data_IF_995959122970
#
_entry.id   IF_995959122970
#
_cell.length_a   1.000
_cell.length_b   1.000
_cell.length_c   1.000
_cell.angle_alpha   90.00
_cell.angle_beta   90.00
_cell.angle_gamma   90.00
#
_symmetry.space_group_name_H-M   'P 1'
#
loop_
_entity.id
_entity.type
_entity.pdbx_description
1 polymer ?
#
# COMPACT_ATOMS: atom_id res chain seq x y z
N UNK A 1 59.49 -19.96 -66.09
CA UNK A 1 59.97 -21.16 -64.87
C UNK A 1 58.60 -20.73 -63.89
N UNK A 2 57.73 -21.30 -63.50
CA UNK A 2 56.87 -21.74 -62.67
C UNK A 2 56.32 -22.87 -62.27
N UNK A 3 56.85 -23.54 -61.06
CA UNK A 3 57.76 -24.31 -60.49
C UNK A 3 55.93 -25.23 -59.93
N UNK A 4 55.80 -26.18 -60.66
CA UNK A 4 54.59 -27.49 -59.83
C UNK A 4 55.63 -27.94 -58.50
N UNK A 5 54.97 -28.48 -57.90
CA UNK A 5 54.58 -29.15 -57.21
C UNK A 5 52.80 -29.46 -56.05
N UNK A 6 52.71 -30.63 -55.94
CA UNK A 6 51.80 -31.60 -56.22
C UNK A 6 50.57 -31.93 -55.28
N UNK A 7 49.90 -32.55 -55.91
CA UNK A 7 48.27 -33.65 -55.51
C UNK A 7 49.01 -34.39 -53.67
N UNK A 8 47.67 -33.45 -52.98
CA UNK A 8 47.21 -34.06 -51.42
C UNK A 8 46.57 -35.55 -51.52
N UNK A 9 46.72 -36.79 -51.82
CA UNK A 9 46.54 -38.36 -51.65
C UNK A 9 46.06 -38.33 -50.40
N UNK A 10 44.53 -38.66 -50.35
CA UNK A 10 43.57 -38.62 -49.13
C UNK A 10 44.24 -40.40 -49.40
N UNK A 11 45.02 -40.38 -48.12
CA UNK A 11 45.19 -41.87 -47.80
C UNK A 11 43.53 -41.91 -46.09
N UNK A 12 42.67 -42.32 -46.11
CA UNK A 12 41.75 -42.79 -45.08
C UNK A 12 41.94 -44.04 -44.70
N UNK A 13 42.75 -44.12 -43.60
CA UNK A 13 43.17 -45.22 -42.96
C UNK A 13 41.88 -45.82 -42.30
N UNK A 14 41.36 -46.69 -41.97
CA UNK A 14 40.13 -47.84 -41.38
C UNK A 14 40.09 -47.06 -39.81
N UNK A 15 41.16 -47.10 -39.32
CA UNK A 15 41.18 -46.96 -37.65
C UNK A 15 41.50 -44.94 -38.09
N UNK A 16 40.86 -44.59 -38.77
CA UNK A 16 40.57 -42.91 -38.33
C UNK A 16 39.06 -42.74 -38.54
N UNK A 17 38.34 -43.71 -39.16
CA UNK A 17 36.60 -43.87 -39.73
C UNK A 17 36.14 -44.11 -38.55
N UNK A 18 36.90 -45.78 -37.51
CA UNK A 18 36.48 -46.15 -36.09
C UNK A 18 36.69 -45.23 -35.52
N UNK A 19 37.91 -44.31 -35.22
CA UNK A 19 38.04 -43.57 -33.88
C UNK A 19 36.89 -42.20 -33.99
N UNK A 20 36.57 -41.36 -35.36
CA UNK A 20 35.73 -40.40 -35.24
C UNK A 20 33.89 -40.84 -34.84
N UNK A 21 34.23 -41.98 -35.62
CA UNK A 21 33.05 -42.47 -35.34
C UNK A 21 32.13 -43.29 -33.55
N UNK A 22 33.66 -43.48 -32.98
CA UNK A 22 33.76 -43.44 -31.80
C UNK A 22 33.12 -42.31 -30.99
N UNK A 23 33.70 -41.07 -31.86
CA UNK A 23 33.59 -40.17 -30.69
C UNK A 23 32.43 -39.18 -31.09
N UNK A 24 32.38 -39.70 -32.43
CA UNK A 24 30.52 -39.04 -32.49
C UNK A 24 29.04 -39.52 -31.61
N UNK A 25 29.88 -41.09 -31.47
CA UNK A 25 28.96 -42.18 -30.72
C UNK A 25 28.88 -41.68 -28.93
N UNK A 26 30.50 -41.42 -28.56
CA UNK A 26 30.47 -40.57 -27.26
C UNK A 26 29.78 -39.03 -27.09
N UNK A 27 29.67 -38.25 -28.30
CA UNK A 27 29.19 -36.44 -28.20
C UNK A 27 28.08 -37.04 -28.47
N UNK A 28 27.15 -38.12 -28.79
CA UNK A 28 25.92 -38.09 -29.43
C UNK A 28 25.29 -38.80 -28.17
N UNK A 29 25.91 -39.68 -27.31
CA UNK A 29 25.51 -40.18 -26.26
C UNK A 29 25.42 -39.36 -24.69
N UNK A 30 26.28 -37.89 -25.08
CA UNK A 30 26.42 -36.75 -24.18
C UNK A 30 25.08 -36.36 -24.10
N UNK A 31 25.07 -35.92 -25.90
CA UNK A 31 23.72 -35.11 -26.00
C UNK A 31 22.38 -35.33 -25.94
N UNK A 32 21.97 -36.85 -25.13
CA UNK A 32 20.69 -36.99 -25.27
C UNK A 32 20.54 -36.76 -23.06
N UNK A 33 19.27 -36.11 -22.81
CA UNK A 33 19.04 -36.34 -21.66
C UNK A 33 19.67 -35.34 -20.19
N UNK A 34 19.40 -34.25 -20.38
CA UNK A 34 18.59 -33.63 -19.29
C UNK A 34 17.67 -34.29 -19.07
N UNK A 35 16.93 -35.27 -18.11
CA UNK A 35 16.24 -35.48 -17.66
C UNK A 35 16.16 -34.19 -16.10
N UNK A 36 15.25 -33.25 -16.65
CA UNK A 36 14.92 -32.72 -15.43
C UNK A 36 13.84 -33.25 -14.69
N UNK A 37 14.22 -34.36 -13.86
CA UNK A 37 13.54 -34.41 -12.96
C UNK A 37 12.31 -33.57 -12.61
N UNK A 38 11.25 -33.92 -13.01
CA UNK A 38 10.30 -33.41 -12.74
C UNK A 38 10.07 -33.74 -11.46
N UNK A 39 10.45 -32.69 -10.18
CA UNK A 39 10.15 -32.10 -8.91
C UNK A 39 8.56 -32.65 -8.59
N UNK A 40 8.32 -33.56 -8.02
CA UNK A 40 6.55 -33.46 -7.56
C UNK A 40 6.23 -32.02 -7.20
N UNK A 41 5.02 -31.70 -7.76
CA UNK A 41 4.66 -30.18 -7.21
C UNK A 41 4.06 -29.85 -5.83
N UNK A 42 4.21 -29.47 -5.23
CA UNK A 42 3.93 -28.77 -4.06
C UNK A 42 2.29 -28.91 -3.64
N UNK A 43 2.01 -29.89 -2.47
CA UNK A 43 0.39 -30.01 -2.63
C UNK A 43 0.15 -31.25 -2.79
N UNK A 44 0.98 -31.86 -3.61
CA UNK A 44 0.82 -33.28 -4.65
C UNK A 44 0.58 -34.33 -3.60
N UNK A 45 -1.03 -34.74 -3.53
CA UNK A 45 -1.20 -36.27 -2.73
C UNK A 45 -0.13 -37.37 -3.19
N UNK A 46 0.37 -37.51 -2.66
CA UNK A 46 0.97 -39.19 -2.98
C UNK A 46 0.09 -40.41 -2.16
N UNK A 47 -0.56 -41.07 -2.42
CA UNK A 47 -1.08 -41.88 -2.10
C UNK A 47 -0.69 -43.25 -2.38
N UNK A 48 -0.54 -44.28 -1.35
CA UNK A 48 0.24 -45.96 -1.66
C UNK A 48 -1.06 -46.69 -1.16
N UNK A 49 -1.39 -47.30 -2.01
CA UNK A 49 -2.36 -48.60 -1.47
C UNK A 49 -1.92 -49.90 -1.62
N UNK A 50 -1.94 -50.77 -0.82
CA UNK A 50 -1.37 -52.14 -1.08
C UNK A 50 -2.32 -53.03 -1.50
N UNK A 51 -1.77 -54.38 -2.79
CA UNK A 51 -3.27 -55.08 -3.17
C UNK A 51 -2.70 -56.15 -3.33
N UNK A 52 -3.87 -57.40 -2.43
CA UNK A 52 -3.27 -58.73 -2.68
C UNK A 52 -3.86 -59.11 -3.31
N UNK A 53 -3.19 -60.51 -4.54
CA UNK A 53 -3.98 -61.26 -5.31
C UNK A 53 -3.77 -62.47 -4.85
N UNK A 54 -4.89 -63.29 -4.31
CA UNK A 54 -4.96 -64.89 -4.50
C UNK A 54 -5.95 -65.52 -4.83
N UNK A 55 -5.53 -66.84 -5.49
CA UNK A 55 -6.66 -67.57 -5.57
C UNK A 55 -7.16 -69.01 -4.55
N UNK A 56 -8.50 -69.33 -4.26
CA UNK A 56 -8.98 -70.48 -3.53
C UNK A 56 -9.04 -71.76 -4.67
N UNK A 57 -8.80 -73.09 -3.97
CA UNK A 57 -9.32 -74.04 -4.64
C UNK A 57 -11.06 -74.09 -5.02
N UNK A 58 -10.80 -74.17 -6.19
CA UNK A 58 -12.49 -74.09 -7.00
C UNK A 58 -13.08 -72.53 -6.92
N UNK A 59 -12.50 -71.47 -6.71
CA UNK A 59 -12.89 -69.95 -6.59
C UNK A 59 -11.50 -69.78 -8.01
N UNK A 60 -12.24 -68.36 -8.50
CA UNK A 60 -11.27 -67.45 -9.59
C UNK A 60 -10.16 -66.80 -8.80
N UNK A 61 -9.61 -66.06 -9.34
CA UNK A 61 -8.48 -65.12 -8.40
C UNK A 61 -9.48 -63.90 -7.44
N UNK A 62 -9.19 -63.81 -6.18
CA UNK A 62 -9.57 -62.75 -5.62
C UNK A 62 -8.35 -61.57 -5.70
N UNK A 63 -9.26 -60.45 -5.00
CA UNK A 63 -7.77 -59.35 -4.84
C UNK A 63 -8.94 -58.95 -3.51
N UNK A 64 -7.83 -58.34 -2.73
CA UNK A 64 -7.64 -57.28 -1.35
C UNK A 64 -7.27 -56.14 -1.37
N UNK A 65 -7.62 -55.10 -0.86
CA UNK A 65 -6.83 -53.87 -1.15
C UNK A 65 -7.01 -53.80 0.78
N UNK A 66 -5.53 -53.20 1.21
CA UNK A 66 -4.85 -52.36 2.43
C UNK A 66 -6.26 -51.24 2.75
N UNK A 67 -5.90 -50.73 3.89
CA UNK A 67 -5.94 -48.99 3.83
C UNK A 67 -5.01 -48.41 3.16
N UNK A 68 -5.29 -47.09 2.51
CA UNK A 68 -4.60 -46.25 1.94
C UNK A 68 -4.11 -45.45 2.84
N UNK A 69 -2.55 -44.90 3.10
CA UNK A 69 -1.35 -44.08 3.38
C UNK A 69 -1.41 -43.05 2.56
N UNK A 70 -1.47 -41.90 2.57
CA UNK A 70 -1.32 -40.76 1.96
C UNK A 70 -0.28 -39.64 2.81
N UNK A 71 0.48 -38.78 1.58
CA UNK A 71 1.58 -37.62 2.06
C UNK A 71 1.15 -37.22 1.38
N UNK A 72 1.66 -35.43 1.85
CA UNK A 72 1.59 -34.33 0.51
C UNK A 72 2.96 -34.01 0.23
N UNK A 73 3.15 -33.86 -0.83
CA UNK A 73 4.72 -32.93 -0.98
C UNK A 73 4.57 -31.93 -0.72
N UNK A 74 5.31 -31.14 0.50
CA UNK A 74 5.52 -30.39 1.01
C UNK A 74 7.13 -29.23 -0.02
N UNK A 75 6.84 -27.97 -0.12
CA UNK A 75 8.07 -27.50 -0.60
C UNK A 75 9.18 -27.35 0.43
N UNK A 76 10.39 -26.77 -0.09
CA UNK A 76 11.64 -26.36 0.83
C UNK A 76 11.35 -25.30 1.36
N UNK A 77 11.95 -25.27 2.45
CA UNK A 77 12.15 -23.89 3.13
C UNK A 77 12.91 -23.22 2.58
N UNK A 78 12.30 -22.07 2.87
CA UNK A 78 12.55 -20.98 1.89
C UNK A 78 12.98 -19.33 2.83
N UNK A 79 13.77 -18.46 2.70
CA UNK A 79 13.53 -17.30 3.87
C UNK A 79 12.68 -16.45 2.78
N UNK A 80 11.51 -15.50 3.52
CA UNK A 80 10.95 -14.90 3.60
C UNK A 80 11.38 -13.02 3.06
N UNK A 81 10.89 -12.51 2.60
CA UNK A 81 10.98 -10.81 2.10
C UNK A 81 9.88 -10.61 2.04
N UNK A 82 9.86 -9.14 2.36
CA UNK A 82 8.87 -8.09 2.54
C UNK A 82 9.17 -6.73 2.20
N UNK A 83 8.49 -6.16 0.99
CA UNK A 83 7.97 -5.16 0.25
C UNK A 83 6.89 -3.90 0.37
N UNK A 84 7.28 -2.69 0.97
CA UNK A 84 5.98 -1.81 0.84
C UNK A 84 6.19 -1.08 -0.67
N UNK A 85 4.85 -1.14 -1.00
CA UNK A 85 4.48 -0.92 -2.47
C UNK A 85 2.99 0.57 -2.44
N UNK A 86 3.73 1.32 -3.75
CA UNK A 86 2.45 2.41 -4.02
C UNK A 86 2.22 2.01 -5.45
N UNK A 87 0.88 2.21 -5.66
CA UNK A 87 0.64 2.52 -7.12
C UNK A 87 0.96 3.56 -7.67
N UNK A 88 1.69 3.52 -9.24
CA UNK A 88 2.23 4.23 -9.54
C UNK A 88 1.82 4.36 -11.27
N UNK A 89 2.00 5.02 -12.50
CA UNK A 89 2.23 5.12 -13.83
C UNK A 89 2.92 4.09 -14.41
N UNK A 90 1.88 3.35 -15.09
CA UNK A 90 3.05 2.00 -15.90
C UNK A 90 4.61 2.23 -16.09
N UNK A 91 4.79 3.34 -16.54
CA UNK A 91 5.85 3.33 -16.61
C UNK A 91 6.99 3.63 -15.98
N UNK A 92 6.68 3.90 -15.26
CA UNK A 92 7.34 3.89 -13.67
C UNK A 92 7.69 2.90 -12.43
N UNK A 93 6.82 1.58 -13.52
CA UNK A 93 6.47 0.53 -12.58
C UNK A 93 7.54 -0.61 -12.29
N UNK A 94 7.59 -1.02 -11.16
CA UNK A 94 8.72 -2.32 -11.00
C UNK A 94 8.08 -3.77 -10.46
N UNK A 95 6.52 -3.30 -10.43
CA UNK A 95 6.19 -4.47 -9.99
C UNK A 95 4.81 -4.24 -10.87
N UNK A 96 4.58 -5.70 -11.40
CA UNK A 96 3.03 -5.78 -12.14
C UNK A 96 1.60 -7.21 -11.86
N UNK A 97 1.27 -6.61 -10.77
CA UNK A 97 0.50 -7.98 -9.72
C UNK A 97 -1.12 -7.50 -9.58
N UNK A 98 -1.44 -8.40 -9.28
CA UNK A 98 -3.13 -8.54 -8.62
C UNK A 98 -2.67 -8.23 -7.53
N UNK A 99 -3.49 -7.52 -6.65
CA UNK A 99 -3.19 -7.35 -4.93
C UNK A 99 -4.28 -7.80 -4.16
N UNK A 100 -5.58 -8.77 -4.73
CA UNK A 100 -6.45 -9.35 -4.50
C UNK A 100 -6.99 -10.79 -4.76
N UNK A 101 -7.88 -11.38 -4.10
CA UNK A 101 -8.52 -10.83 -3.20
C UNK A 101 -7.44 -10.29 -1.79
N UNK A 102 -7.60 -9.63 -1.13
CA UNK A 102 -7.36 -9.02 -0.22
C UNK A 102 -8.59 -9.13 1.27
N UNK A 103 -8.19 -10.07 2.39
CA UNK A 103 -8.89 -9.95 3.34
C UNK A 103 -8.22 -9.18 4.27
N UNK A 104 -9.10 -8.75 5.67
CA UNK A 104 -8.55 -8.29 6.80
C UNK A 104 -9.46 -8.72 7.69
N UNK A 105 -8.47 -9.24 8.78
CA UNK A 105 -8.80 -9.83 10.16
C UNK A 105 -9.57 -9.24 11.31
N UNK A 106 -11.16 -8.91 11.56
CA UNK A 106 -12.04 -8.31 12.48
C UNK A 106 -12.37 -9.37 13.52
N UNK A 107 -11.71 -9.31 14.69
CA UNK A 107 -11.78 -10.12 15.60
C UNK A 107 -11.50 -11.70 15.41
N UNK A 108 -12.20 -12.17 15.53
CA UNK A 108 -11.91 -13.67 15.00
C UNK A 108 -11.93 -14.01 13.52
N UNK A 109 -12.35 -13.69 12.65
CA UNK A 109 -13.05 -13.61 11.32
C UNK A 109 -12.29 -12.69 10.11
N UNK A 110 -11.95 -13.01 9.06
CA UNK A 110 -11.93 -12.68 8.01
C UNK A 110 -12.65 -12.28 7.08
N UNK A 111 -12.69 -10.49 6.59
CA UNK A 111 -13.69 -10.02 5.86
C UNK A 111 -12.52 -9.38 4.60
N UNK A 112 -13.25 -9.67 3.76
CA UNK A 112 -12.84 -8.84 2.18
C UNK A 112 -12.68 -7.50 2.10
N UNK A 113 -11.83 -6.60 1.93
CA UNK A 113 -11.53 -5.47 2.03
C UNK A 113 -11.94 -5.04 0.96
N UNK A 114 -12.70 -3.95 0.69
CA UNK A 114 -13.20 -3.31 -0.38
C UNK A 114 -12.01 -2.56 -1.38
N UNK A 115 -12.47 -2.51 -2.37
CA UNK A 115 -11.21 -2.21 -3.76
C UNK A 115 -10.40 -0.94 -3.23
N UNK A 116 -9.32 -1.13 -3.44
CA UNK A 116 -8.33 -0.04 -2.51
C UNK A 116 -8.55 1.57 -3.51
N UNK A 117 -8.40 2.43 -2.80
CA UNK A 117 -8.44 3.81 -3.63
C UNK A 117 -7.35 4.08 -3.55
N UNK A 118 -6.89 4.97 -5.05
CA UNK A 118 -5.07 5.65 -4.83
C UNK A 118 -5.16 7.06 -4.50
N UNK A 119 -3.90 7.24 -4.72
CA UNK A 119 -3.66 8.95 -4.38
C UNK A 119 -4.52 9.84 -5.14
N UNK A 120 -5.08 8.83 -6.75
CA UNK A 120 -5.90 9.86 -7.73
C UNK A 120 -7.21 9.49 -7.17
N UNK A 121 -7.24 9.38 -6.38
CA UNK A 121 -8.74 9.01 -5.68
C UNK A 121 -9.71 8.03 -6.90
N UNK A 122 -9.52 7.31 -7.30
CA UNK A 122 -9.49 6.33 -8.21
C UNK A 122 -9.87 4.91 -7.59
N UNK A 123 -10.87 4.09 -7.41
CA UNK A 123 -10.74 2.79 -7.18
C UNK A 123 -10.14 1.86 -7.82
N UNK A 124 -9.11 0.81 -7.62
CA UNK A 124 -8.61 -0.24 -9.02
C UNK A 124 -9.02 -1.64 -8.38
N UNK A 125 -9.82 -2.23 -9.63
CA UNK A 125 -9.79 -3.54 -9.15
C UNK A 125 -8.55 -4.73 -8.59
N UNK A 126 -8.38 -4.99 -7.59
CA UNK A 126 -7.76 -5.41 -6.60
C UNK A 126 -7.00 -7.14 -7.63
N UNK A 127 -8.10 -7.40 -8.43
CA UNK A 127 -8.07 -8.92 -8.85
C UNK A 127 -7.49 -8.96 -10.54
N UNK A 128 -7.44 -7.55 -10.67
CA UNK A 128 -6.44 -6.79 -12.20
C UNK A 128 -5.01 -6.38 -11.77
N UNK A 129 -3.88 -6.56 -12.74
CA UNK A 129 -3.00 -6.18 -12.61
C UNK A 129 -2.74 -4.58 -12.36
N UNK A 130 -1.87 -4.23 -11.34
CA UNK A 130 -1.90 -2.74 -11.00
C UNK A 130 -0.10 -2.52 -11.03
N UNK A 131 0.02 -1.54 -11.57
CA UNK A 131 1.10 -1.32 -11.89
C UNK A 131 1.57 -0.03 -10.38
N UNK A 132 2.65 -0.97 -9.57
CA UNK A 132 3.22 -0.69 -8.49
C UNK A 132 4.61 -0.07 -8.86
N UNK A 133 5.47 0.48 -7.63
CA UNK A 133 6.59 0.38 -7.08
C UNK A 133 6.79 0.58 -5.98
N UNK A 134 8.04 0.05 -5.56
CA UNK A 134 8.59 0.51 -4.30
C UNK A 134 8.35 1.73 -3.54
N UNK A 135 8.04 1.71 -2.06
CA UNK A 135 7.85 2.90 -1.47
C UNK A 135 8.42 3.00 -0.14
N UNK A 136 9.53 4.26 -0.13
CA UNK A 136 9.46 4.53 0.90
C UNK A 136 8.55 5.52 1.55
N UNK A 137 8.43 5.98 1.26
CA UNK A 137 6.84 6.84 1.67
C UNK A 137 5.68 6.79 1.28
N UNK A 138 4.58 7.34 2.07
CA UNK A 138 3.34 6.49 1.52
C UNK A 138 2.23 7.45 2.13
N UNK A 139 1.33 8.01 1.41
CA UNK A 139 0.34 9.63 1.37
C UNK A 139 -0.84 8.89 2.42
N UNK A 140 -1.32 9.82 4.06
CA UNK A 140 -2.47 9.37 4.60
C UNK A 140 -3.47 9.58 3.46
N UNK A 141 -4.36 8.42 3.31
CA UNK A 141 -5.97 8.66 2.59
C UNK A 141 -5.28 7.69 1.42
N UNK A 142 -4.69 7.33 0.37
CA UNK A 142 -4.56 5.76 -0.41
C UNK A 142 -4.23 4.68 0.39
N UNK A 143 -4.14 3.83 -0.82
CA UNK A 143 -3.98 2.70 -0.38
C UNK A 143 -2.99 2.20 -0.49
N UNK A 144 -1.92 1.71 0.82
CA UNK A 144 -0.46 0.89 0.57
C UNK A 144 -0.86 -0.62 -0.07
N UNK A 145 0.32 -0.88 -0.98
CA UNK A 145 0.29 -2.51 -1.57
C UNK A 145 1.38 -2.99 -0.34
N UNK A 146 1.36 -4.18 -0.38
CA UNK A 146 2.35 -4.80 0.27
C UNK A 146 3.09 -6.49 -0.30
N UNK A 147 3.68 -6.68 -0.88
CA UNK A 147 4.33 -7.63 -1.15
C UNK A 147 5.43 -8.71 -0.36
N UNK A 148 4.83 -9.83 -0.09
CA UNK A 148 5.80 -10.73 0.79
C UNK A 148 6.33 -11.78 -0.54
N UNK A 149 7.76 -12.29 -0.29
CA UNK A 149 7.79 -13.25 -1.15
C UNK A 149 8.67 -14.62 -0.14
N UNK A 150 7.80 -15.49 -0.65
CA UNK A 150 8.28 -16.54 0.59
C UNK A 150 7.57 -18.27 -0.27
N UNK A 151 8.91 -18.44 -0.83
CA UNK A 151 8.32 -19.90 -1.32
C UNK A 151 8.04 -20.77 -0.86
N UNK A 152 8.05 -21.07 0.03
CA UNK A 152 7.78 -22.33 0.69
C UNK A 152 6.50 -22.00 1.53
N UNK A 153 5.55 -21.44 1.08
CA UNK A 153 4.25 -20.98 1.33
C UNK A 153 3.43 -20.98 -0.10
N UNK A 154 4.09 -20.97 -0.73
CA UNK A 154 3.64 -22.27 -2.02
C UNK A 154 3.24 -23.22 -2.23
N UNK A 155 1.90 -23.92 -0.71
CA UNK A 155 1.91 -25.21 -0.67
C UNK A 155 0.96 -25.73 -1.74
N UNK A 156 -0.06 -25.57 -2.64
CA UNK A 156 -0.66 -25.75 -3.14
C UNK A 156 -0.42 -25.06 -4.46
N UNK A 157 0.48 -25.88 -5.58
CA UNK A 157 0.83 -25.08 -6.95
C UNK A 157 -0.49 -25.05 -8.09
N UNK A 158 -1.31 -25.57 -7.69
CA UNK A 158 -3.00 -25.83 -8.34
C UNK A 158 -3.67 -24.59 -7.93
N UNK A 159 -3.45 -24.09 -6.69
CA UNK A 159 -4.54 -23.15 -5.69
C UNK A 159 -3.62 -21.67 -5.74
N UNK A 160 -4.31 -21.21 -5.21
CA UNK A 160 -4.13 -19.45 -4.63
C UNK A 160 -3.94 -19.92 -3.43
N UNK A 161 -2.25 -19.47 -2.72
CA UNK A 161 -2.44 -19.32 -1.25
C UNK A 161 -2.43 -18.61 -0.86
N UNK A 162 -2.52 -18.76 0.44
CA UNK A 162 -2.70 -17.12 1.38
C UNK A 162 -1.70 -17.07 2.60
N UNK A 163 -1.41 -16.03 3.15
CA UNK A 163 -0.27 -15.54 3.99
C UNK A 163 -1.00 -14.07 4.26
N UNK A 164 -0.96 -14.37 5.44
CA UNK A 164 -1.07 -13.25 6.82
C UNK A 164 0.41 -12.70 7.57
N UNK A 165 -0.26 -11.06 7.59
CA UNK A 165 0.75 -10.39 7.85
C UNK A 165 0.20 -9.36 8.83
N UNK A 166 0.51 -8.08 9.22
CA UNK A 166 0.52 -7.22 10.45
C UNK A 166 0.98 -5.99 9.95
N UNK A 167 -0.01 -4.81 9.75
CA UNK A 167 0.65 -3.53 9.39
C UNK A 167 0.29 -2.37 10.86
N UNK A 168 1.25 -1.94 11.35
CA UNK A 168 0.86 -0.98 12.47
C UNK A 168 1.41 0.61 12.14
N UNK A 169 0.41 1.32 12.57
CA UNK A 169 1.28 2.82 12.62
C UNK A 169 2.06 3.49 14.37
N UNK A 170 2.59 4.39 13.98
CA UNK A 170 3.59 4.97 15.08
C UNK A 170 2.07 5.28 16.29
N UNK A 171 1.10 5.76 15.45
CA UNK A 171 -0.39 6.26 16.34
C UNK A 171 -0.92 5.11 17.19
N UNK A 172 -0.34 3.80 16.99
CA UNK A 172 -1.30 2.76 18.26
C UNK A 172 -1.80 1.87 17.32
N UNK A 173 -2.48 2.41 15.59
CA UNK A 173 -3.20 1.33 14.84
C UNK A 173 -2.22 0.30 14.44
N UNK A 174 -3.25 -0.83 14.39
CA UNK A 174 -2.64 -2.03 14.05
C UNK A 174 -4.07 -2.64 12.98
N UNK A 175 -3.59 -3.25 12.03
CA UNK A 175 -4.45 -3.73 11.08
C UNK A 175 -3.30 -5.32 11.00
N UNK A 176 -4.35 -6.32 10.31
CA UNK A 176 -3.60 -8.07 10.19
C UNK A 176 -4.33 -7.97 9.19
N UNK A 177 -3.90 -8.58 7.90
CA UNK A 177 -4.51 -8.77 6.21
C UNK A 177 -3.47 -10.47 6.05
N UNK A 178 -4.81 -10.45 4.99
CA UNK A 178 -4.10 -12.25 4.11
C UNK A 178 -4.53 -11.57 2.73
N UNK A 179 -2.67 -11.87 2.23
CA UNK A 179 -2.51 -11.58 1.14
C UNK A 179 -3.10 -12.94 0.65
N UNK A 180 -3.06 -13.05 -0.60
CA UNK A 180 -3.37 -13.69 -2.09
C UNK A 180 -1.84 -13.74 -2.87
N UNK A 181 -1.48 -14.81 -3.25
CA UNK A 181 -0.76 -15.44 -4.43
C UNK A 181 -1.27 -14.72 -5.24
N UNK A 182 0.30 -14.03 -5.99
CA UNK A 182 -0.06 -12.98 -7.23
C UNK A 182 -0.39 -13.88 -8.27
N UNK A 183 -0.64 -15.62 -8.11
CA UNK A 183 -1.26 -16.17 -9.49
C UNK A 183 -0.44 -17.62 -9.20
N UNK A 184 -1.00 -18.41 -9.57
CA UNK A 184 -0.65 -20.07 -9.23
C UNK A 184 0.68 -20.28 -9.31
N UNK A 185 1.27 -20.95 -7.97
CA UNK A 185 2.85 -21.10 -8.07
C UNK A 185 3.61 -20.41 -8.30
N UNK A 186 3.70 -18.99 -7.60
CA UNK A 186 4.35 -18.16 -7.65
C UNK A 186 5.43 -18.05 -6.52
N UNK A 187 4.82 -18.11 -5.21
CA UNK A 187 5.36 -17.85 -3.96
C UNK A 187 5.15 -16.16 -3.79
N UNK A 188 4.69 -15.73 -4.15
CA UNK A 188 4.66 -14.21 -4.12
C UNK A 188 3.31 -13.74 -3.66
N UNK A 189 3.02 -13.20 -2.75
CA UNK A 189 1.71 -12.80 -1.97
C UNK A 189 1.81 -11.45 -2.45
N UNK A 190 0.62 -11.05 -2.86
CA UNK A 190 0.27 -9.20 -2.93
C UNK A 190 -0.87 -8.85 -2.13
N UNK A 191 -1.09 -8.18 -1.36
CA UNK A 191 -2.38 -7.43 -1.33
C UNK A 191 -2.12 -5.49 -0.35
N UNK A 192 -3.31 -5.67 -0.01
CA UNK A 192 -3.06 -4.11 0.76
C UNK A 192 -4.03 -3.70 1.75
N UNK A 193 -3.93 -2.27 2.65
CA UNK A 193 -4.53 -1.71 3.62
C UNK A 193 -4.97 -0.89 3.22
N UNK A 194 -6.10 0.03 2.95
CA UNK A 194 -6.96 1.48 2.84
C UNK A 194 -6.40 2.49 3.64
N UNK A 195 -5.66 3.59 3.78
CA UNK A 195 -4.65 4.44 4.87
C UNK A 195 -5.77 5.12 5.35
N UNK A 196 -5.58 6.04 6.20
CA UNK A 196 -6.84 7.50 6.85
C UNK A 196 -6.61 7.97 7.47
N UNK A 197 -6.30 9.35 7.58
CA UNK A 197 -6.10 10.31 8.50
C UNK A 197 -7.08 10.18 9.22
N UNK A 198 -7.47 10.07 10.72
CA UNK A 198 -8.30 9.59 11.56
C UNK A 198 -8.05 9.41 12.74
N UNK A 199 -8.81 9.17 13.82
CA UNK A 199 -8.89 8.68 15.38
C UNK A 199 -8.43 7.44 15.08
N UNK A 200 -7.57 6.27 15.87
CA UNK A 200 -7.14 5.29 15.71
C UNK A 200 -8.31 4.14 16.77
N UNK A 201 -8.68 3.31 15.63
CA UNK A 201 -9.38 2.18 15.47
C UNK A 201 -8.70 1.44 15.25
N UNK A 202 -8.42 0.40 16.01
CA UNK A 202 -7.27 -1.07 16.17
C UNK A 202 -8.49 -2.28 15.41
N UNK A 203 -8.07 -2.67 14.37
CA UNK A 203 -8.75 -3.55 13.29
C UNK A 203 -9.90 -3.34 12.89
N UNK A 204 -10.29 -2.18 12.40
CA UNK A 204 -11.64 -1.68 12.09
C UNK A 204 -10.95 -1.82 10.23
N UNK A 205 -9.67 -2.86 10.02
CA UNK A 205 -9.40 -2.86 8.84
C UNK A 205 -9.02 -1.30 7.55
N UNK A 206 -8.78 -0.51 7.98
CA UNK A 206 -8.30 0.81 7.48
C UNK A 206 -7.31 1.41 8.55
N UNK A 207 -5.78 1.31 7.99
CA UNK A 207 -4.68 2.14 8.76
C UNK A 207 -5.01 3.16 8.73
N UNK A 208 -5.51 4.03 10.45
CA UNK A 208 -5.23 5.32 10.49
C UNK A 208 -3.82 5.53 10.96
N UNK A 209 -3.34 6.07 9.83
CA UNK A 209 -2.02 6.60 9.92
C UNK A 209 -1.67 8.90 10.73
N UNK A 210 -0.64 9.00 11.16
CA UNK A 210 -0.76 10.33 11.38
C UNK A 210 0.54 10.71 10.54
N UNK A 211 0.51 11.93 10.03
CA UNK A 211 1.56 12.61 9.39
C UNK A 211 3.24 13.03 9.87
N UNK A 212 3.91 13.23 9.28
CA UNK A 212 5.08 12.47 9.73
C UNK A 212 5.90 11.55 10.45
N UNK A 213 4.69 10.19 10.51
CA UNK A 213 4.94 9.17 11.16
C UNK A 213 5.52 8.01 10.40
N UNK A 214 5.78 7.15 10.89
CA UNK A 214 5.88 5.49 10.18
C UNK A 214 5.17 4.75 9.87
N UNK A 215 4.63 4.05 9.20
CA UNK A 215 4.55 2.55 8.99
C UNK A 215 4.98 1.51 9.29
N UNK A 216 4.78 0.38 9.88
CA UNK A 216 5.60 -0.88 9.90
C UNK A 216 4.81 -1.84 9.51
N UNK A 217 5.36 -2.65 8.56
CA UNK A 217 5.07 -4.17 8.19
C UNK A 217 5.88 -5.33 8.69
N UNK A 218 5.06 -6.41 9.30
CA UNK A 218 6.06 -7.34 9.61
C UNK A 218 5.10 -8.78 8.84
N UNK A 219 5.54 -9.29 8.97
CA UNK A 219 5.35 -10.75 8.15
C UNK A 219 6.26 -12.10 9.37
N UNK A 220 5.49 -12.99 9.36
CA UNK A 220 6.06 -13.99 9.96
C UNK A 220 6.21 -15.60 9.45
N UNK A 221 6.36 -16.19 9.12
CA UNK A 221 6.48 -17.62 8.50
C UNK A 221 5.89 -18.10 9.32
N UNK A 222 4.37 -18.86 9.21
CA UNK A 222 3.59 -19.63 10.10
C UNK A 222 4.33 -21.35 9.76
N UNK A 223 5.34 -21.65 9.23
CA UNK A 223 5.52 -22.96 9.61
C UNK A 223 7.55 -22.89 10.38
N UNK A 224 8.16 -21.27 10.08
CA UNK A 224 8.81 -21.28 10.65
C UNK A 224 8.98 -19.57 11.49
N UNK A 225 8.45 -20.02 12.96
CA UNK A 225 8.41 -18.53 13.94
C UNK A 225 10.06 -17.77 13.84
N UNK A 226 11.05 -18.35 13.17
CA UNK A 226 12.56 -17.21 13.33
C UNK A 226 12.07 -16.46 12.11
N UNK A 227 11.79 -17.08 10.82
CA UNK A 227 11.49 -16.22 9.72
C UNK A 227 10.81 -15.35 9.94
N UNK A 228 11.57 -14.01 10.13
CA UNK A 228 10.82 -12.70 9.61
C UNK A 228 10.83 -11.99 9.04
N UNK A 229 10.10 -11.30 7.91
CA UNK A 229 10.30 -10.11 6.89
C UNK A 229 9.59 -8.89 7.64
N UNK A 230 10.63 -8.05 7.87
CA UNK A 230 10.09 -6.63 7.84
C UNK A 230 10.09 -5.34 7.40
N UNK A 231 9.26 -4.24 6.66
CA UNK A 231 9.17 -3.39 5.79
C UNK A 231 8.74 -2.30 6.58
N UNK A 232 8.88 -0.84 6.20
CA UNK A 232 8.22 0.71 6.60
C UNK A 232 8.73 1.59 5.85
N UNK A 233 7.64 2.42 5.64
CA UNK A 233 7.58 3.68 4.95
C UNK A 233 7.18 4.76 5.86
N UNK A 234 7.17 5.93 5.72
CA UNK A 234 7.23 7.39 6.06
C UNK A 234 5.94 7.70 5.28
N UNK A 235 5.12 8.23 6.19
CA UNK A 235 3.92 8.78 5.99
C UNK A 235 3.78 10.06 5.47
N UNK A 236 3.86 10.41 4.09
CA UNK A 236 4.09 12.12 4.21
C UNK A 236 3.76 12.96 4.65
N UNK A 237 4.15 14.10 5.29
CA UNK A 237 3.57 15.39 5.94
C UNK A 237 2.59 15.84 5.06
N UNK A 238 0.79 16.17 4.90
CA UNK A 238 0.49 16.88 4.79
C UNK A 238 0.03 18.27 6.13
N UNK A 239 -0.60 18.90 5.13
CA UNK A 239 -1.17 20.48 5.66
C UNK A 239 -2.90 19.76 5.83
N UNK A 240 -3.75 20.29 7.63
CA UNK A 240 -4.82 19.77 7.38
C UNK A 240 -5.68 21.68 7.57
N UNK A 241 -6.67 21.31 7.49
CA UNK A 241 -7.33 23.01 7.62
C UNK A 241 -8.72 22.13 8.27
N UNK A 242 -8.78 22.62 9.98
CA UNK A 242 -9.89 21.84 10.95
C UNK A 242 -10.79 23.02 11.37
N UNK A 243 -11.86 22.78 12.10
CA UNK A 243 -12.66 23.48 12.71
C UNK A 243 -11.89 23.49 14.52
N UNK A 244 -12.30 24.87 14.43
CA UNK A 244 -10.89 25.09 15.44
C UNK A 244 -12.00 24.35 17.36
N UNK A 245 -13.92 24.30 16.53
CA UNK A 245 -14.59 23.58 18.45
C UNK A 245 -14.85 22.35 18.03
N UNK A 246 -14.48 21.72 16.93
CA UNK A 246 -14.87 20.30 16.71
C UNK A 246 -13.60 19.74 16.76
N UNK A 247 -12.38 20.35 15.67
CA UNK A 247 -11.55 19.54 15.43
C UNK A 247 -11.95 18.78 14.08
N UNK A 248 -12.66 18.52 13.22
CA UNK A 248 -13.19 18.01 12.00
C UNK A 248 -12.47 19.18 10.89
N UNK A 249 -12.28 18.30 10.24
CA UNK A 249 -11.62 18.80 8.20
C UNK A 249 -12.61 19.76 7.87
N UNK A 250 -12.25 20.53 7.03
CA UNK A 250 -12.85 21.29 6.66
C UNK A 250 -12.19 21.70 5.58
N UNK A 251 -13.16 21.17 4.04
CA UNK A 251 -13.20 21.48 2.90
C UNK A 251 -13.08 22.30 2.47
N UNK A 252 -12.41 22.86 1.23
CA UNK A 252 -12.81 23.77 0.55
C UNK A 252 -12.31 25.41 1.08
N UNK A 253 -11.50 25.31 1.71
CA UNK A 253 -10.63 25.92 2.63
C UNK A 253 -9.69 26.44 1.44
N UNK A 254 -9.04 27.62 0.66
CA UNK A 254 -8.29 28.03 -0.39
C UNK A 254 -6.65 28.61 0.34
N UNK A 255 -6.05 27.37 0.23
CA UNK A 255 -4.56 28.05 0.87
C UNK A 255 -3.30 28.71 -0.25
N UNK A 256 -3.04 29.11 0.31
CA UNK A 256 -1.93 30.16 -0.75
C UNK A 256 -0.69 29.91 0.26
N UNK A 257 0.83 29.05 -0.14
CA UNK A 257 1.76 29.00 0.54
C UNK A 257 2.75 30.00 -0.75
N UNK A 258 3.13 31.48 0.75
CA UNK A 258 3.82 32.50 -0.13
C UNK A 258 5.25 32.67 0.51
N UNK A 259 6.58 33.05 -0.35
CA UNK A 259 7.50 33.42 0.63
C UNK A 259 7.34 35.13 1.04
N UNK A 260 7.94 34.32 2.59
CA UNK A 260 7.87 35.57 3.58
C UNK A 260 8.73 36.61 3.29
N UNK A 261 9.69 36.97 2.62
CA UNK A 261 10.44 38.08 1.71
C UNK A 261 10.05 38.58 0.97
N UNK A 262 9.60 37.88 -0.11
CA UNK A 262 8.98 38.35 -1.18
C UNK A 262 7.54 38.76 -1.16
N UNK A 263 6.88 37.99 -0.38
CA UNK A 263 5.49 38.06 -0.05
C UNK A 263 4.59 37.16 -1.28
N UNK A 264 4.98 37.20 -2.68
CA UNK A 264 4.89 36.52 -3.76
C UNK A 264 4.35 34.67 -3.86
N UNK A 265 3.37 34.19 -4.33
CA UNK A 265 3.60 32.83 -4.33
C UNK A 265 4.72 31.83 -4.26
N UNK A 266 5.28 31.00 -3.48
CA UNK A 266 6.52 30.22 -3.59
C UNK A 266 6.26 28.94 -5.06
N UNK A 267 7.58 28.75 -5.25
CA UNK A 267 7.95 27.74 -6.01
C UNK A 267 7.52 26.66 -5.32
N UNK A 268 6.65 25.61 -6.16
CA UNK A 268 6.42 24.59 -5.38
C UNK A 268 6.37 22.76 -6.55
N UNK A 269 7.15 22.13 -6.03
CA UNK A 269 6.74 20.97 -6.98
C UNK A 269 6.08 19.86 -6.81
N UNK A 270 5.86 19.51 -7.59
CA UNK A 270 5.44 17.40 -7.38
C UNK A 270 5.92 16.87 -6.38
N UNK A 271 5.41 15.48 -6.07
CA UNK A 271 6.23 13.97 -5.63
C UNK A 271 7.42 14.34 -6.31
N UNK A 272 7.49 14.17 -7.71
CA UNK A 272 9.19 14.09 -8.89
C UNK A 272 10.21 15.14 -8.44
N UNK A 273 9.85 15.81 -7.67
CA UNK A 273 10.57 17.06 -7.40
C UNK A 273 11.12 17.42 -8.64
N UNK A 274 10.07 17.91 -9.71
CA UNK A 274 10.54 18.64 -10.99
C UNK A 274 9.54 19.53 -11.19
N UNK A 275 8.71 18.63 -11.90
CA UNK A 275 6.70 18.90 -12.06
C UNK A 275 6.38 20.01 -11.31
N UNK A 276 6.62 21.28 -12.11
CA UNK A 276 5.24 22.65 -11.39
C UNK A 276 4.24 21.98 -11.44
N UNK A 277 4.00 22.48 -9.35
CA UNK A 277 2.87 22.30 -8.72
C UNK A 277 2.82 23.71 -8.23
N UNK A 278 1.15 23.38 -7.92
CA UNK A 278 0.00 24.90 -7.43
C UNK A 278 0.57 25.93 -5.95
N UNK A 279 1.06 26.64 -6.43
CA UNK A 279 1.72 27.13 -4.84
C UNK A 279 -0.14 28.01 -4.01
N UNK A 280 -1.42 27.80 -4.92
CA UNK A 280 -2.48 27.19 -3.90
C UNK A 280 -3.64 26.57 -4.42
N UNK A 281 -3.71 26.34 -3.29
CA UNK A 281 -5.01 24.66 -3.91
C UNK A 281 -5.89 24.98 -2.41
N UNK A 282 -7.19 24.33 -3.03
CA UNK A 282 -8.28 23.95 -2.19
C UNK A 282 -8.08 22.24 -1.42
N UNK A 283 -8.56 22.62 -0.15
CA UNK A 283 -8.35 21.79 0.63
C UNK A 283 -9.76 20.63 0.70
N UNK A 284 -9.09 19.20 0.44
CA UNK A 284 -10.28 18.32 -0.19
C UNK A 284 -10.15 18.33 -1.53
N UNK A 285 -9.69 18.80 -2.42
CA UNK A 285 -9.77 18.63 -3.85
C UNK A 285 -8.69 17.76 -4.63
N UNK A 286 -8.92 17.80 -5.92
CA UNK A 286 -7.84 17.53 -6.93
C UNK A 286 -6.95 18.49 -7.13
N UNK A 287 -5.87 17.95 -7.05
CA UNK A 287 -4.66 19.15 -7.73
C UNK A 287 -4.20 18.37 -8.64
N UNK A 288 -3.69 18.85 -9.92
CA UNK A 288 -2.78 18.25 -10.89
C UNK A 288 -1.17 19.32 -11.06
N UNK A 289 -0.08 18.50 -11.31
CA UNK A 289 0.94 19.07 -11.64
C UNK A 289 1.32 19.07 -12.85
N UNK A 290 2.09 20.26 -13.56
CA UNK A 290 2.80 20.00 -14.96
C UNK A 290 2.87 18.81 -15.35
N UNK A 291 3.29 17.96 -15.09
CA UNK A 291 3.75 16.70 -15.32
C UNK A 291 2.57 15.71 -15.53
N UNK A 292 1.27 15.91 -14.92
CA UNK A 292 -0.06 15.37 -15.46
C UNK A 292 -0.15 14.18 -13.97
N UNK A 293 0.35 14.05 -13.05
CA UNK A 293 0.64 13.76 -11.63
C UNK A 293 -1.17 14.15 -11.11
N UNK A 294 -1.66 13.39 -11.13
CA UNK A 294 -3.63 13.69 -10.14
C UNK A 294 -3.09 13.46 -8.35
N UNK A 295 -2.89 14.52 -7.71
CA UNK A 295 -3.26 14.38 -6.27
C UNK A 295 -4.81 14.66 -5.91
N UNK A 296 -5.35 13.37 -5.05
CA UNK A 296 -6.98 13.66 -4.99
C UNK A 296 -6.37 13.46 -3.40
N UNK A 297 -6.66 14.92 -2.62
CA UNK A 297 -6.40 15.35 -1.07
C UNK A 297 -7.57 15.05 -0.61
N UNK A 298 -7.36 14.17 0.55
CA UNK A 298 -8.44 13.57 1.96
C UNK A 298 -9.03 15.04 2.38
N UNK A 299 -10.35 14.78 3.13
CA UNK A 299 -10.46 15.90 3.30
C UNK A 299 -10.41 16.79 4.68
N UNK A 300 -10.41 18.20 4.34
CA UNK A 300 -9.65 19.24 4.96
C UNK A 300 -8.22 19.49 4.57
N UNK A 301 -7.44 18.23 4.32
CA UNK A 301 -6.28 18.00 3.85
C UNK A 301 -5.69 18.99 2.32
N UNK A 302 -4.33 20.10 2.35
CA UNK A 302 -4.05 20.56 1.27
C UNK A 302 -2.55 20.15 1.34
N UNK A 303 -1.76 19.94 0.03
CA UNK A 303 -0.20 19.59 0.21
C UNK A 303 0.37 20.83 -0.76
N UNK A 304 1.72 20.93 -0.24
CA UNK A 304 2.75 21.24 -1.24
C UNK A 304 4.03 20.66 -0.56
N UNK A 305 4.55 19.45 -1.84
CA UNK A 305 5.22 18.25 -1.92
C UNK A 305 6.50 18.47 -1.56
N UNK A 306 6.85 19.70 -2.52
CA UNK A 306 8.03 20.27 -2.13
C UNK A 306 8.78 21.53 -2.52
N UNK A 307 9.37 22.68 -1.29
CA UNK A 307 9.82 23.47 -1.60
C UNK A 307 11.42 23.63 -1.54
N UNK A 308 11.90 24.92 -1.81
CA UNK A 308 13.22 24.95 -1.49
C UNK A 308 13.36 25.35 -0.08
N UNK A 309 14.31 25.14 0.68
CA UNK A 309 14.72 25.66 1.94
C UNK A 309 14.31 27.43 2.27
N UNK A 310 13.60 27.87 3.56
CA UNK A 310 13.67 29.22 3.05
C UNK A 310 12.44 29.53 4.00
N UNK A 311 12.03 31.07 4.13
CA UNK A 311 10.79 31.51 5.01
C UNK A 311 9.57 31.70 4.00
N UNK A 312 8.63 30.96 4.76
CA UNK A 312 7.29 31.03 4.10
C UNK A 312 5.64 31.63 5.05
N UNK A 313 5.05 31.92 4.76
CA UNK A 313 3.93 32.07 4.89
C UNK A 313 2.81 31.96 4.52
N UNK A 314 1.82 30.63 5.19
CA UNK A 314 0.39 30.45 4.31
C UNK A 314 -0.75 31.37 4.39
N UNK A 315 -1.31 31.93 3.50
CA UNK A 315 -2.70 32.78 2.97
C UNK A 315 -3.29 31.64 3.30
N UNK A 316 -4.79 31.71 4.04
CA UNK A 316 -5.64 30.96 4.20
C UNK A 316 -6.83 31.78 3.97
N UNK A 317 -8.04 31.71 2.84
CA UNK A 317 -8.99 32.13 2.66
C UNK A 317 -9.92 30.80 2.91
N UNK A 318 -10.42 30.54 4.42
CA UNK A 318 -11.34 29.36 4.47
C UNK A 318 -12.88 29.88 3.59
N UNK A 319 -13.95 28.75 3.95
CA UNK A 319 -14.96 29.00 3.48
C UNK A 319 -15.75 30.04 4.08
N UNK A 320 -16.81 30.46 3.46
CA UNK A 320 -17.90 31.55 4.59
C UNK A 320 -18.01 31.32 5.83
N UNK A 321 -18.68 29.81 5.78
CA UNK A 321 -18.50 29.55 7.56
C UNK A 321 -17.78 29.55 8.53
N UNK A 322 -16.32 30.24 7.79
CA UNK A 322 -15.61 29.66 9.16
C UNK A 322 -14.68 31.57 8.99
N UNK A 323 -13.69 31.51 9.92
CA UNK A 323 -12.99 32.60 9.70
C UNK A 323 -11.23 32.21 9.96
N UNK A 324 -10.32 32.90 9.67
CA UNK A 324 -9.31 32.97 9.93
C UNK A 324 -8.64 34.22 10.16
N UNK A 325 -7.03 34.11 11.04
CA UNK A 325 -6.82 33.13 12.05
C UNK A 325 -7.54 32.79 13.27
N UNK A 326 -7.43 31.34 13.61
CA UNK A 326 -7.97 30.90 15.22
C UNK A 326 -7.57 31.93 15.88
N UNK A 327 -8.32 32.38 17.24
CA UNK A 327 -7.78 32.81 18.24
C UNK A 327 -7.23 31.89 19.69
N UNK A 328 -8.00 30.36 19.09
CA UNK A 328 -7.79 29.49 20.34
C UNK A 328 -6.09 29.41 20.73
N UNK A 329 -5.76 28.39 21.83
CA UNK A 329 -4.80 27.74 22.48
C UNK A 329 -4.64 26.79 21.90
N UNK A 330 -3.12 26.59 21.71
CA UNK A 330 -2.37 25.27 21.36
C UNK A 330 -2.93 24.57 21.95
N UNK A 331 -2.83 24.43 23.56
CA UNK A 331 -3.70 23.65 24.39
C UNK A 331 -4.86 23.21 24.06
N UNK A 332 -5.76 24.18 24.25
CA UNK A 332 -7.60 23.64 23.57
C UNK A 332 -6.90 22.92 22.49
N UNK A 333 -6.64 23.00 21.09
CA UNK A 333 -6.51 22.64 19.73
C UNK A 333 -6.39 21.51 20.20
N UNK A 334 -5.54 21.23 20.63
CA UNK A 334 -5.13 19.60 20.88
C UNK A 334 -5.88 18.78 21.97
N UNK A 335 -6.51 19.09 22.33
CA UNK A 335 -7.70 18.44 23.40
C UNK A 335 -8.63 18.06 22.65
N UNK A 336 -9.03 18.81 21.13
CA UNK A 336 -9.86 18.25 20.09
C UNK A 336 -9.84 17.14 20.04
N UNK A 337 -11.03 15.95 19.66
CA UNK A 337 -10.74 14.80 18.66
C UNK A 337 -10.12 14.87 17.65
N UNK A 338 -8.71 14.10 17.33
CA UNK A 338 -7.73 14.52 15.69
C UNK A 338 -6.63 14.99 16.25
N UNK A 339 -6.69 15.74 17.40
CA UNK A 339 -5.41 15.99 18.18
C UNK A 339 -4.18 14.74 17.93
N UNK A 340 -3.32 15.46 18.80
CA UNK A 340 -2.33 16.26 18.47
C UNK A 340 -2.18 17.31 17.21
N UNK A 341 -2.64 18.22 16.66
CA UNK A 341 -2.07 19.20 15.33
C UNK A 341 -0.86 19.64 15.13
N UNK A 342 -0.30 19.93 14.02
CA UNK A 342 1.33 20.27 13.88
C UNK A 342 0.79 21.62 13.74
N UNK A 343 0.70 22.44 14.71
CA UNK A 343 0.40 23.74 15.16
C UNK A 343 2.01 24.37 15.56
N UNK A 344 2.07 25.58 14.63
CA UNK A 344 3.04 26.32 14.81
C UNK A 344 3.13 27.82 14.23
N UNK A 345 3.76 28.81 13.95
CA UNK A 345 3.49 29.86 13.65
C UNK A 345 2.72 29.91 12.63
N UNK A 346 3.15 29.32 11.64
CA UNK A 346 2.56 29.19 10.22
C UNK A 346 0.84 28.64 10.25
N UNK A 347 0.18 28.60 11.58
CA UNK A 347 -0.90 27.85 11.55
C UNK A 347 -1.89 28.87 11.78
N UNK A 348 -1.21 30.02 12.46
CA UNK A 348 -1.85 31.28 12.44
C UNK A 348 -1.55 32.36 11.97
N UNK A 349 -0.93 32.29 10.55
CA UNK A 349 -0.36 33.04 9.78
C UNK A 349 0.30 33.97 9.33
N UNK A 350 1.30 33.49 10.20
CA UNK A 350 2.76 34.00 10.74
C UNK A 350 3.21 33.46 9.73
N UNK A 351 5.01 34.00 9.28
CA UNK A 351 6.22 33.29 9.03
C UNK A 351 6.57 32.32 9.90
N UNK A 352 6.95 31.36 9.03
CA UNK A 352 7.43 29.65 9.46
C UNK A 352 8.80 29.54 8.22
N UNK A 353 9.74 28.92 8.88
CA UNK A 353 11.29 28.05 8.92
C UNK A 353 10.74 26.98 7.82
N UNK A 354 10.78 26.50 6.56
CA UNK A 354 11.01 25.46 6.04
C UNK A 354 12.32 24.55 6.07
N UNK A 355 13.06 23.72 6.58
CA UNK A 355 14.63 23.57 7.17
C UNK A 355 15.19 22.79 5.97
N UNK A 356 14.58 22.11 4.60
CA UNK A 356 14.82 21.65 3.93
C UNK A 356 13.93 21.07 2.67
N UNK A 357 14.05 20.37 1.67
CA UNK A 357 13.19 20.31 0.51
C UNK A 357 12.60 18.82 0.99
N UNK A 358 11.35 19.67 2.12
CA UNK A 358 10.53 18.00 2.30
C UNK A 358 9.46 18.84 2.21
N UNK A 359 7.63 18.56 2.07
CA UNK A 359 6.77 18.95 2.05
C UNK A 359 6.47 20.27 3.25
N UNK A 360 5.30 20.70 3.52
CA UNK A 360 4.94 21.47 3.91
C UNK A 360 3.81 21.02 4.94
N UNK A 361 4.17 20.86 6.26
CA UNK A 361 3.36 20.22 7.24
C UNK A 361 2.75 20.58 7.87
N UNK A 362 1.92 22.08 8.01
CA UNK A 362 0.98 22.51 9.14
C UNK A 362 -0.33 22.73 8.97
N UNK A 363 -0.83 22.63 10.09
CA UNK A 363 -2.06 22.30 10.36
C UNK A 363 -2.40 23.80 10.62
N UNK A 364 -3.77 24.62 9.97
CA UNK A 364 -4.26 25.54 10.14
C UNK A 364 -6.14 25.75 11.18
N UNK A 365 -5.91 25.88 12.31
CA UNK A 365 -7.42 25.75 12.73
C UNK A 365 -8.51 27.10 12.44
N UNK A 366 -9.55 27.04 11.97
CA UNK A 366 -10.48 27.86 11.45
C UNK A 366 -11.26 28.02 12.38
N UNK A 367 -11.94 29.13 12.78
CA UNK A 367 -13.05 29.29 13.42
C UNK A 367 -14.30 29.69 12.97
N UNK A 368 -15.45 28.83 13.79
CA UNK A 368 -16.77 28.71 12.88
C UNK A 368 -16.75 30.27 12.74
N UNK A 369 -17.16 31.04 11.72
CA UNK A 369 -17.49 32.20 11.70
C UNK A 369 -19.43 32.36 12.30
N UNK A 370 -19.31 32.82 13.31
CA UNK A 370 -20.72 32.44 14.19
C UNK A 370 -21.74 32.48 13.62
N UNK A 371 -22.35 31.56 13.00
CA UNK A 371 -24.19 31.96 12.70
C UNK A 371 -24.23 32.90 14.06
N UNK A 372 -24.99 33.47 13.56
CA UNK A 372 -25.72 34.95 14.04
C UNK A 372 -26.30 34.10 15.61
N UNK A 373 -26.11 35.23 16.33
CA UNK A 373 -26.57 35.11 17.69
C UNK A 373 -28.12 35.17 17.98
N UNK A 374 -29.21 34.15 17.91
CA UNK A 374 -30.55 34.56 17.77
C UNK A 374 -31.18 34.19 19.39
N UNK A 375 -31.73 35.39 19.97
CA UNK A 375 -32.20 35.46 21.07
C UNK A 375 -33.74 35.96 20.66
N UNK A 376 -34.21 34.45 21.32
CA UNK A 376 -35.91 34.01 20.67
C UNK A 376 -36.25 34.36 21.91
N UNK A 377 -37.24 35.62 22.46
CA UNK A 377 -37.87 35.67 23.27
C UNK A 377 -39.48 35.41 23.17
N UNK A 378 -39.83 34.21 23.91
CA UNK A 378 -41.01 33.76 23.72
C UNK A 378 -42.04 34.29 24.73
N UNK A 379 -43.44 33.79 24.86
CA UNK A 379 -44.79 33.73 25.91
C UNK A 379 -45.57 32.88 25.35
N UNK A 380 -46.35 32.25 26.10
CA UNK A 380 -47.47 31.17 26.11
C UNK A 380 -48.53 32.68 26.25
N UNK A 381 -48.60 33.21 26.71
CA UNK A 381 -49.33 34.43 27.57
C UNK A 381 -49.92 35.26 25.92
N UNK A 382 -51.34 35.01 25.19
CA UNK A 382 -51.80 35.06 23.95
C UNK A 382 -52.72 36.33 24.49
N UNK A 383 -53.40 36.77 25.66
CA UNK A 383 -54.00 38.01 25.84
C UNK A 383 -53.77 37.79 27.37
N UNK A 384 -53.85 39.65 27.86
CA UNK A 384 -53.50 40.10 28.86
C UNK A 384 -54.37 41.65 29.11
N UNK A 385 -54.35 41.45 30.41
CA UNK A 385 -55.27 43.07 30.80
C UNK A 385 -54.04 43.59 31.48
N UNK A 386 -54.65 44.92 31.74
CA UNK A 386 -53.31 46.00 32.67
C UNK A 386 -53.16 45.49 34.43
N UNK A 387 -51.78 45.11 34.71
CA UNK A 387 -51.66 45.02 35.77
C UNK A 387 -51.05 43.26 35.67
N UNK A 388 -51.60 42.63 34.43
CA UNK A 388 -51.28 40.79 34.37
C UNK A 388 -49.91 41.14 34.18
N UNK A 389 -49.32 39.56 35.21
CA UNK A 389 -47.64 39.23 34.81
C UNK A 389 -47.63 38.67 33.73
N UNK A 390 -46.79 38.92 33.11
CA UNK A 390 -46.80 37.93 31.25
C UNK A 390 -44.95 37.48 31.48
N UNK A 391 -44.57 36.49 32.07
CA UNK A 391 -43.58 35.83 31.62
C UNK A 391 -42.88 35.32 30.44
N UNK A 392 -41.67 35.85 30.42
CA UNK A 392 -40.71 35.33 29.14
C UNK A 392 -39.77 34.43 29.30
N UNK A 393 -39.85 33.56 28.24
CA UNK A 393 -38.43 33.33 27.97
C UNK A 393 -37.58 33.10 26.92
#
# INVERSE_FOLDING_TARGET
>A
MATSHPAFGVLMSRDFVSAFALTLLIMFVMSFTNFAHAQTAPGTLIQNTAVLEFSRPGSGNDMAFSNAVASTVEPLPSPSTLTILRATDPASATVQSSAGPTSCRVGNAYVPLAAPVLSNGSSVNPLQQIAMAQATTVHGGEAVFVQVTDRDQNRDAAGIDTVDMRVTSVAGDAETIRLSESGLNTGVFVGYVQTRAAAVVVGDCVLQVVRDSQIASRYVDPINAADIANASALVDPFGLVFDSTSGLAVNGAVVSLLNATTGMPATVFGDDGVSAYPATVATGSQVTDAGGTVYVLAPGVFRFPMVAPGQYRLAVIPPPTHAFPSTRTIADLNALPGGPFQLQAGSFGQDFTVAGPVAVAVDVPVDAANSQLFLQKTTTTTVAALGDFVQYT
#
